data_IF_019078353757
#
_entry.id   IF_019078353757
#
_cell.length_a   1.000
_cell.length_b   1.000
_cell.length_c   1.000
_cell.angle_alpha   90.00
_cell.angle_beta   90.00
_cell.angle_gamma   90.00
#
_symmetry.space_group_name_H-M   'P 1'
#
loop_
_entity.id
_entity.type
_entity.pdbx_description
1 polymer ?
#
# COMPACT_ATOMS: atom_id res chain seq x y z
N UNK A 1 30.79 -24.88 65.15
CA UNK A 1 30.34 -23.96 65.36
C UNK A 1 28.69 -23.66 64.67
N UNK A 2 27.63 -24.23 64.71
CA UNK A 2 26.41 -23.82 65.78
C UNK A 2 25.85 -22.60 65.43
N UNK A 3 25.52 -21.77 64.59
CA UNK A 3 23.51 -21.42 65.50
C UNK A 3 22.69 -22.32 64.76
N UNK A 4 21.85 -22.31 65.27
CA UNK A 4 20.70 -23.12 65.22
C UNK A 4 19.25 -22.51 65.87
N UNK A 5 18.55 -21.51 65.43
CA UNK A 5 17.34 -20.96 65.63
C UNK A 5 16.53 -20.16 64.56
N UNK A 6 15.36 -20.96 64.14
CA UNK A 6 14.17 -21.41 64.71
C UNK A 6 12.73 -20.17 64.20
N UNK A 7 12.15 -20.58 63.55
CA UNK A 7 10.79 -20.62 63.76
C UNK A 7 10.21 -19.37 63.87
N UNK A 8 9.00 -18.93 62.74
CA UNK A 8 7.60 -19.19 62.87
C UNK A 8 6.69 -19.01 61.33
N UNK A 9 5.83 -19.35 60.44
CA UNK A 9 4.81 -19.95 60.89
C UNK A 9 4.10 -18.45 60.64
N UNK A 10 3.50 -19.29 59.33
CA UNK A 10 1.83 -18.86 59.11
C UNK A 10 1.56 -17.21 58.32
N UNK A 11 1.37 -17.27 57.52
CA UNK A 11 0.30 -15.88 56.62
C UNK A 11 -0.18 -16.43 55.28
N UNK A 12 -0.98 -17.38 55.57
CA UNK A 12 -2.29 -17.22 54.45
C UNK A 12 -2.84 -16.57 54.41
N UNK A 13 -2.91 -15.35 53.58
CA UNK A 13 -3.31 -14.43 53.22
C UNK A 13 -3.65 -14.31 51.80
N UNK A 14 -5.02 -14.95 51.40
CA UNK A 14 -5.74 -15.01 50.37
C UNK A 14 -6.36 -13.66 50.00
N UNK A 15 -5.62 -12.06 49.53
CA UNK A 15 -6.30 -11.45 48.80
C UNK A 15 -6.51 -11.98 47.35
N UNK A 16 -7.51 -12.80 47.35
CA UNK A 16 -8.18 -13.00 46.05
C UNK A 16 -9.17 -11.61 45.51
N UNK A 17 -8.07 -10.73 45.14
CA UNK A 17 -8.90 -9.64 44.21
C UNK A 17 -9.73 -10.00 43.23
N UNK A 18 -10.95 -9.97 43.21
CA UNK A 18 -11.75 -10.07 42.28
C UNK A 18 -11.50 -9.04 41.05
N UNK A 19 -10.70 -9.54 40.18
CA UNK A 19 -10.85 -8.39 39.03
C UNK A 19 -11.96 -9.10 38.04
N UNK A 20 -13.19 -8.44 38.51
CA UNK A 20 -14.06 -7.94 37.73
C UNK A 20 -13.45 -6.90 36.28
N UNK A 21 -12.84 -7.33 35.44
CA UNK A 21 -12.71 -6.84 34.36
C UNK A 21 -14.26 -6.33 33.83
N UNK A 22 -14.69 -5.72 34.17
CA UNK A 22 -15.98 -5.38 33.24
C UNK A 22 -15.99 -5.41 31.52
N UNK A 23 -16.39 -6.33 30.91
CA UNK A 23 -16.39 -5.85 29.71
C UNK A 23 -17.38 -5.00 29.32
N UNK A 24 -17.04 -3.84 29.57
CA UNK A 24 -17.30 -3.00 28.33
C UNK A 24 -17.39 -2.77 26.82
N UNK A 25 -18.29 -3.86 26.65
CA UNK A 25 -19.26 -3.76 25.37
C UNK A 25 -19.54 -2.37 24.77
N UNK A 26 -18.70 -1.72 24.16
CA UNK A 26 -18.50 -0.98 23.97
C UNK A 26 -19.70 -1.02 22.56
N UNK A 27 -21.09 -0.46 22.51
CA UNK A 27 -22.17 -1.43 21.54
C UNK A 27 -21.28 -0.12 20.18
N UNK A 28 -20.84 -0.73 19.61
CA UNK A 28 -20.78 -0.17 18.48
C UNK A 28 -21.95 0.43 17.82
N UNK A 29 -21.71 1.81 17.47
CA UNK A 29 -22.83 2.05 16.89
C UNK A 29 -23.32 1.63 15.32
N UNK A 30 -24.72 1.95 15.27
CA UNK A 30 -24.99 1.07 13.96
C UNK A 30 -24.18 1.56 12.80
N UNK A 31 -23.48 0.49 11.98
CA UNK A 31 -22.42 0.82 11.12
C UNK A 31 -23.74 2.04 9.87
N UNK A 32 -23.37 2.89 10.19
CA UNK A 32 -24.30 3.47 8.58
C UNK A 32 -23.82 2.82 7.93
N UNK A 33 -24.83 2.76 7.13
CA UNK A 33 -24.87 1.72 5.46
C UNK A 33 -24.42 2.83 5.00
N UNK A 34 -22.83 2.98 4.30
CA UNK A 34 -22.12 3.98 3.41
C UNK A 34 -23.14 4.49 2.06
N UNK A 35 -23.46 5.41 1.70
CA UNK A 35 -24.31 5.97 0.52
C UNK A 35 -23.57 4.93 -0.18
N UNK A 36 -24.25 4.01 -1.02
CA UNK A 36 -24.08 3.41 -2.31
C UNK A 36 -24.24 4.55 -3.60
N UNK A 37 -22.51 4.77 -4.03
CA UNK A 37 -21.88 5.51 -5.34
C UNK A 37 -21.82 4.63 -6.54
N UNK A 38 -22.87 4.50 -7.63
CA UNK A 38 -22.49 3.77 -8.58
C UNK A 38 -21.47 4.66 -9.36
N UNK A 39 -21.12 3.37 -9.99
CA UNK A 39 -19.85 3.56 -10.70
C UNK A 39 -20.29 4.11 -11.85
N UNK A 40 -19.42 5.17 -12.31
CA UNK A 40 -19.91 6.09 -13.51
C UNK A 40 -19.48 5.12 -14.82
N UNK A 41 -20.85 5.18 -15.81
CA UNK A 41 -21.04 4.54 -16.76
C UNK A 41 -19.76 4.64 -17.63
N UNK A 42 -18.87 5.67 -17.88
CA UNK A 42 -18.10 5.74 -18.99
C UNK A 42 -16.62 5.74 -17.72
N UNK A 43 -15.66 4.74 -18.34
CA UNK A 43 -14.40 4.71 -17.88
C UNK A 43 -13.75 5.71 -17.87
N UNK A 44 -12.71 6.57 -16.56
CA UNK A 44 -11.97 7.34 -17.51
C UNK A 44 -10.77 6.85 -17.88
N UNK A 45 -10.67 7.85 -18.38
CA UNK A 45 -9.18 7.57 -19.98
C UNK A 45 -7.68 7.42 -18.79
N UNK A 46 -7.26 6.37 -19.13
CA UNK A 46 -6.15 5.84 -18.51
C UNK A 46 -4.89 6.81 -18.87
N UNK A 47 -4.79 7.76 -17.64
CA UNK A 47 -3.45 8.51 -17.66
C UNK A 47 -2.01 7.59 -17.24
N UNK A 48 -2.24 6.76 -16.25
CA UNK A 48 -1.11 6.55 -16.23
C UNK A 48 -1.05 4.81 -16.31
N UNK A 49 -0.40 4.04 -16.89
CA UNK A 49 -0.69 3.34 -17.41
C UNK A 49 0.17 1.85 -16.47
N UNK A 50 -0.64 0.25 -16.26
CA UNK A 50 -0.07 -0.47 -14.78
C UNK A 50 -0.17 -1.42 -15.42
N UNK A 51 0.35 -2.52 -14.67
CA UNK A 51 0.61 -4.26 -15.63
C UNK A 51 -0.61 -4.54 -15.57
N UNK A 52 -2.23 -4.06 -15.16
CA UNK A 52 -3.16 -4.77 -15.19
C UNK A 52 -4.10 -3.73 -16.69
N UNK A 53 -3.69 -2.67 -17.25
CA UNK A 53 -3.88 -1.82 -18.21
C UNK A 53 -3.08 -2.17 -19.73
N UNK A 54 -2.12 -2.56 -19.20
CA UNK A 54 -0.68 -2.77 -20.33
C UNK A 54 -0.05 -1.29 -20.45
N UNK A 55 1.36 -1.43 -20.78
CA UNK A 55 1.67 0.05 -21.59
C UNK A 55 0.99 0.41 -22.66
N UNK A 56 1.09 1.95 -22.48
CA UNK A 56 0.58 2.97 -23.63
C UNK A 56 1.90 3.31 -24.11
N UNK A 57 1.48 3.15 -25.54
CA UNK A 57 2.44 3.74 -26.61
C UNK A 57 2.74 5.45 -26.08
N UNK A 58 4.29 5.42 -26.49
CA UNK A 58 4.71 6.97 -26.05
C UNK A 58 5.25 6.95 -24.44
N UNK A 59 4.35 6.14 -23.45
CA UNK A 59 4.63 6.62 -21.71
C UNK A 59 5.66 5.84 -21.51
N UNK A 60 6.56 6.98 -21.10
CA UNK A 60 7.97 6.73 -20.71
C UNK A 60 7.81 6.27 -19.20
N UNK A 61 8.80 5.61 -18.24
CA UNK A 61 8.33 5.25 -17.43
C UNK A 61 8.39 6.20 -15.83
N UNK A 62 7.19 6.02 -15.45
CA UNK A 62 7.00 6.89 -14.30
C UNK A 62 8.41 7.70 -13.47
N UNK A 63 9.26 6.70 -13.15
CA UNK A 63 10.55 7.45 -12.40
C UNK A 63 11.92 8.11 -13.03
N UNK A 64 11.18 8.18 -14.66
CA UNK A 64 12.07 8.97 -15.59
C UNK A 64 11.14 10.84 -15.81
N UNK A 65 9.91 10.54 -14.80
CA UNK A 65 9.39 12.01 -15.06
C UNK A 65 8.09 11.36 -16.33
N UNK A 66 7.93 10.13 -16.12
CA UNK A 66 6.71 9.69 -17.70
C UNK A 66 5.39 9.17 -16.64
N UNK A 67 4.56 8.58 -17.64
CA UNK A 67 3.58 8.20 -16.79
C UNK A 67 3.35 6.70 -16.57
N UNK A 68 4.38 5.79 -17.28
CA UNK A 68 4.16 4.52 -16.99
C UNK A 68 4.84 3.79 -15.82
N UNK A 69 3.91 3.35 -15.15
CA UNK A 69 4.10 2.73 -14.60
C UNK A 69 4.17 1.13 -14.34
N UNK A 70 4.29 0.25 -15.26
CA UNK A 70 4.11 -1.30 -15.34
C UNK A 70 5.45 -1.65 -14.78
N UNK A 71 5.59 -2.72 -14.35
CA UNK A 71 6.71 -3.69 -13.81
C UNK A 71 8.04 -3.29 -14.29
N UNK A 72 8.77 -3.35 -14.43
CA UNK A 72 10.13 -3.17 -14.99
C UNK A 72 10.62 -4.65 -15.46
N UNK A 73 10.26 -5.35 -16.44
CA UNK A 73 10.50 -6.04 -17.23
C UNK A 73 11.30 -6.07 -18.90
N UNK A 74 11.48 -7.35 -19.03
CA UNK A 74 12.78 -6.68 -19.89
C UNK A 74 11.72 -6.88 -21.21
N UNK A 75 10.26 -7.63 -21.52
CA UNK A 75 9.49 -7.24 -22.47
C UNK A 75 8.46 -5.57 -22.33
N UNK A 76 8.98 -4.97 -21.24
CA UNK A 76 8.71 -3.73 -20.87
C UNK A 76 9.46 -2.89 -21.94
N UNK A 77 10.84 -3.03 -21.56
CA UNK A 77 11.97 -2.31 -22.43
C UNK A 77 11.79 -2.42 -23.94
N UNK A 78 11.74 -3.41 -23.85
CA UNK A 78 11.07 -3.67 -25.69
C UNK A 78 10.17 -3.08 -25.94
N UNK A 79 9.21 -2.79 -25.44
CA UNK A 79 8.00 -2.27 -25.56
C UNK A 79 8.38 -0.18 -25.77
N UNK A 80 8.99 0.15 -24.42
CA UNK A 80 9.67 1.21 -24.60
C UNK A 80 11.04 1.19 -25.96
N UNK A 81 11.12 0.51 -26.37
CA UNK A 81 12.10 0.84 -27.58
C UNK A 81 11.95 0.98 -28.68
N UNK A 82 10.44 0.19 -29.00
CA UNK A 82 10.10 -0.01 -30.25
C UNK A 82 9.04 1.63 -30.19
N UNK A 83 8.58 2.03 -28.50
CA UNK A 83 8.01 3.55 -29.12
C UNK A 83 9.37 4.75 -29.19
N UNK A 84 10.41 3.71 -29.65
CA UNK A 84 11.44 5.31 -29.41
C UNK A 84 12.31 5.91 -28.09
N UNK A 85 11.72 5.06 -26.88
CA UNK A 85 11.76 5.84 -25.65
C UNK A 85 13.27 4.74 -25.37
N UNK A 86 14.14 5.87 -24.42
CA UNK A 86 15.27 4.50 -24.07
C UNK A 86 16.15 2.94 -24.28
N UNK A 87 16.68 4.13 -25.85
CA UNK A 87 17.46 3.40 -26.58
C UNK A 87 18.17 2.16 -26.13
N UNK A 88 19.37 3.23 -25.14
CA UNK A 88 20.24 2.62 -24.61
C UNK A 88 20.30 2.04 -23.09
N UNK A 89 18.55 1.69 -22.62
CA UNK A 89 18.41 1.10 -21.32
C UNK A 89 18.67 -0.42 -21.32
N UNK A 90 19.18 -1.12 -20.68
CA UNK A 90 19.12 -2.18 -19.88
C UNK A 90 17.78 -2.68 -19.10
N UNK A 91 17.41 -3.64 -18.97
CA UNK A 91 16.34 -4.00 -17.77
C UNK A 91 17.30 -3.77 -16.36
N UNK A 92 18.09 -4.31 -16.16
CA UNK A 92 18.79 -4.07 -15.11
C UNK A 92 19.07 -2.54 -14.52
N UNK A 93 19.76 -1.76 -15.40
CA UNK A 93 19.73 -0.14 -15.29
C UNK A 93 18.54 0.30 -14.73
N UNK A 94 17.49 0.11 -15.61
CA UNK A 94 16.26 0.20 -15.00
C UNK A 94 15.65 0.34 -13.82
N UNK A 95 15.72 -1.54 -13.56
CA UNK A 95 15.45 -1.76 -12.20
C UNK A 95 16.11 -1.06 -11.00
N UNK A 96 17.47 -0.85 -11.34
CA UNK A 96 18.48 -0.51 -10.57
C UNK A 96 18.06 1.02 -10.10
N UNK A 97 17.40 1.88 -11.07
CA UNK A 97 16.94 3.00 -10.87
C UNK A 97 15.70 3.12 -10.20
N UNK A 98 14.52 1.74 -9.49
CA UNK A 98 13.80 1.58 -8.93
C UNK A 98 14.09 1.48 -7.74
N UNK A 99 14.91 0.55 -7.66
CA UNK A 99 15.83 0.34 -6.46
C UNK A 99 16.20 1.20 -5.16
N UNK A 100 16.94 2.25 -6.15
CA UNK A 100 17.80 3.29 -5.47
C UNK A 100 17.10 4.62 -5.42
N UNK A 101 16.01 4.39 -5.85
CA UNK A 101 14.60 5.64 -4.67
C UNK A 101 14.01 4.86 -4.06
N UNK A 102 14.01 3.30 -3.55
CA UNK A 102 13.18 2.51 -2.62
C UNK A 102 12.15 2.32 -3.18
N UNK A 103 11.57 2.67 -4.62
CA UNK A 103 10.42 2.16 -5.14
C UNK A 103 10.21 0.75 -5.07
N UNK A 104 9.26 0.38 -4.50
CA UNK A 104 8.52 -1.57 -4.81
C UNK A 104 7.90 -1.55 -5.89
N UNK A 105 7.69 -2.53 -6.38
CA UNK A 105 7.09 -2.98 -7.61
C UNK A 105 6.43 -4.39 -7.76
N UNK A 106 5.57 -4.54 -9.17
CA UNK A 106 5.17 -5.59 -8.92
C UNK A 106 6.34 -7.51 -8.59
N UNK A 107 6.88 -7.55 -8.40
CA UNK A 107 8.54 -7.99 -8.66
C UNK A 107 8.90 -8.16 -6.95
N UNK A 108 8.62 -7.29 -6.40
CA UNK A 108 8.85 -7.14 -5.04
C UNK A 108 7.48 -7.87 -3.91
N UNK A 109 6.32 -7.43 -3.82
CA UNK A 109 5.32 -7.09 -3.73
C UNK A 109 3.69 -7.60 -4.32
N UNK A 110 3.17 -7.85 -4.10
CA UNK A 110 2.02 -7.71 -5.28
C UNK A 110 0.61 -8.00 -4.16
N UNK A 111 -0.72 -7.67 -4.36
CA UNK A 111 -2.23 -7.82 -4.25
C UNK A 111 -2.08 -6.64 -3.06
N UNK A 112 -1.45 -5.56 -3.02
CA UNK A 112 -1.19 -5.19 -1.21
C UNK A 112 -2.68 -3.87 -1.32
N UNK A 113 -2.36 -3.63 -2.91
CA UNK A 113 -3.71 -2.91 -3.30
C UNK A 113 -3.15 -1.07 -2.32
N UNK A 114 -2.26 -1.05 -2.87
CA UNK A 114 -0.95 -0.05 -2.21
C UNK A 114 -1.29 0.51 -0.85
N UNK A 115 -1.89 -0.61 0.05
CA UNK A 115 -2.16 -0.38 1.38
C UNK A 115 -1.32 -1.16 1.92
N UNK A 116 0.51 -1.36 1.92
CA UNK A 116 1.23 -1.76 2.35
C UNK A 116 2.28 -1.00 3.55
N UNK A 117 3.22 -1.67 3.58
CA UNK A 117 4.22 -0.68 4.50
C UNK A 117 5.24 0.29 4.09
N UNK A 118 5.07 -0.14 2.55
CA UNK A 118 5.67 1.03 1.54
C UNK A 118 5.12 2.63 1.24
N UNK A 119 3.64 2.46 2.15
CA UNK A 119 2.92 3.81 1.43
C UNK A 119 2.06 3.67 0.45
N UNK A 120 1.42 4.67 -0.37
CA UNK A 120 0.61 4.83 -0.87
C UNK A 120 1.39 4.05 -2.47
N UNK A 121 0.40 4.53 -3.57
CA UNK A 121 1.27 4.20 -4.59
C UNK A 121 1.78 5.37 -5.23
N UNK A 122 2.97 4.66 -5.66
CA UNK A 122 3.76 6.14 -6.33
C UNK A 122 3.39 7.22 -7.21
N UNK A 123 2.24 6.91 -8.09
CA UNK A 123 1.53 8.17 -8.67
C UNK A 123 1.13 9.22 -7.47
N UNK A 124 0.77 8.67 -6.23
CA UNK A 124 0.07 9.27 -5.21
C UNK A 124 1.39 9.89 -4.07
N UNK A 125 2.35 10.06 -4.66
CA UNK A 125 3.65 10.25 -3.41
C UNK A 125 4.11 9.08 -2.53
N UNK A 126 3.75 7.90 -3.01
CA UNK A 126 4.64 7.16 -2.16
C UNK A 126 5.40 6.23 -2.81
N UNK A 127 5.83 4.81 -2.35
CA UNK A 127 6.86 4.11 -2.62
C UNK A 127 6.45 3.13 -3.17
N UNK A 128 5.63 2.30 -2.94
CA UNK A 128 4.80 1.34 -3.67
C UNK A 128 4.02 1.52 -5.12
N UNK A 129 4.43 1.02 -6.37
CA UNK A 129 4.31 0.35 -7.21
C UNK A 129 3.58 -0.76 -8.09
N UNK A 130 3.05 -1.33 -6.63
CA UNK A 130 2.61 -2.35 -6.76
C UNK A 130 0.86 -2.11 -8.12
N UNK A 131 0.79 -3.29 -8.61
CA UNK A 131 -0.95 -2.63 -9.30
C UNK A 131 -1.79 -2.94 -8.36
N UNK A 132 -2.40 -1.99 -8.25
CA UNK A 132 -4.00 -1.81 -7.34
C UNK A 132 -4.80 -2.79 -7.75
N UNK A 133 -5.68 -3.42 -7.30
CA UNK A 133 -6.89 -4.17 -7.49
C UNK A 133 -7.69 -3.36 -8.41
N UNK A 134 -8.00 -4.19 -10.23
CA UNK A 134 -8.90 -3.76 -10.80
C UNK A 134 -9.87 -3.53 -10.21
N UNK A 135 -11.13 -2.64 -10.29
CA UNK A 135 -11.96 -1.83 -9.82
C UNK A 135 -12.45 -1.37 -8.55
N UNK A 136 -11.48 -1.38 -7.57
CA UNK A 136 -11.63 -0.76 -6.59
C UNK A 136 -10.93 0.46 -6.80
N UNK A 137 -11.82 1.41 -5.84
CA UNK A 137 -11.40 3.12 -5.89
C UNK A 137 -10.06 3.23 -5.98
N UNK A 138 -8.87 2.78 -5.61
CA UNK A 138 -7.22 2.75 -5.41
C UNK A 138 -7.40 2.27 -6.72
N UNK A 139 -7.60 1.76 -7.43
CA UNK A 139 -7.09 1.50 -8.74
C UNK A 139 -7.93 2.42 -9.88
N UNK A 140 -9.20 3.25 -9.56
CA UNK A 140 -9.47 4.15 -10.27
C UNK A 140 -8.77 5.05 -10.41
N UNK A 141 -8.54 5.66 -8.95
CA UNK A 141 -7.29 6.93 -8.59
C UNK A 141 -5.92 6.79 -9.38
N UNK A 142 -5.48 5.74 -9.44
CA UNK A 142 -3.86 5.23 -9.69
C UNK A 142 -4.03 5.98 -11.07
N UNK A 143 -4.92 5.06 -11.90
CA UNK A 143 -5.03 5.10 -13.47
C UNK A 143 -5.11 6.31 -14.21
N UNK A 144 -6.47 7.18 -13.15
CA UNK A 144 -6.24 8.16 -13.98
C UNK A 144 -5.98 9.45 -13.21
N UNK A 145 -4.77 9.58 -12.18
CA UNK A 145 -4.45 10.55 -11.77
C UNK A 145 -4.95 11.62 -10.83
N UNK A 146 -6.72 10.49 -11.14
CA UNK A 146 -7.33 12.16 -10.49
C UNK A 146 -7.97 11.38 -8.57
N UNK A 147 -7.50 12.60 -8.24
CA UNK A 147 -7.60 12.20 -6.68
C UNK A 147 -8.76 13.04 -5.73
N UNK A 148 -9.18 12.48 -4.67
CA UNK A 148 -10.51 13.52 -4.52
C UNK A 148 -9.42 14.95 -3.45
N UNK A 149 -10.02 15.73 -3.32
CA UNK A 149 -9.73 16.71 -2.17
C UNK A 149 -9.27 16.41 -0.81
N UNK A 150 -7.87 16.64 -0.21
CA UNK A 150 -7.60 16.54 1.33
C UNK A 150 -8.83 16.97 1.95
N UNK A 151 -8.93 15.44 2.65
CA UNK A 151 -9.87 15.76 3.93
C UNK A 151 -9.48 17.13 4.69
N UNK A 152 -10.65 17.85 4.73
CA UNK A 152 -10.53 18.99 5.96
C UNK A 152 -9.39 18.69 7.04
N UNK A 153 -8.57 18.79 7.92
CA UNK A 153 -8.85 18.73 9.15
C UNK A 153 -9.79 18.89 10.11
N UNK A 154 -10.17 17.89 10.61
CA UNK A 154 -10.96 18.46 12.06
C UNK A 154 -10.28 19.48 12.86
N UNK A 155 -10.81 20.57 13.24
CA UNK A 155 -10.22 21.10 14.51
C UNK A 155 -9.94 20.19 15.22
#
# INVERSE_FOLDING_TARGET
MADSSRWRRIGLGACLMALLAGCSRTTEGPMTAGRMVRKTETALPVKHCVDATGHQRGAKPFILGGTCCCTPTAKLVEEYHKDGLLPDYEITRLKSAYDERSIKTDLDHRGCNNLCPFGPHIVKGGKCMATPTPGTRNYEEVISGQFPPPRPKTP
#
